data_IF_919446285698
#
_entry.id   IF_919446285698
#
_cell.length_a   1.000
_cell.length_b   1.000
_cell.length_c   1.000
_cell.angle_alpha   90.00
_cell.angle_beta   90.00
_cell.angle_gamma   90.00
#
_symmetry.space_group_name_H-M   'P 1'
#
loop_
_entity.id
_entity.type
_entity.pdbx_description
1 polymer ?
#
# COMPACT_ATOMS: atom_id res chain seq x y z
N UNK A 1 8.15 37.21 15.79
CA UNK A 1 8.87 36.34 16.10
C UNK A 1 8.81 35.40 15.10
N UNK A 2 8.21 35.16 14.57
CA UNK A 2 8.24 33.82 13.62
C UNK A 2 9.29 34.27 12.66
N UNK A 3 9.58 35.44 11.54
CA UNK A 3 10.58 35.86 11.36
C UNK A 3 12.10 34.58 11.58
N UNK A 4 12.52 35.16 12.74
CA UNK A 4 13.55 34.26 13.67
C UNK A 4 13.45 33.09 13.45
N UNK A 5 12.22 32.40 13.61
CA UNK A 5 12.08 30.56 13.30
C UNK A 5 12.13 30.08 11.85
N UNK A 6 11.73 31.25 11.40
CA UNK A 6 12.01 30.47 9.47
C UNK A 6 13.76 30.86 9.43
N UNK A 7 14.36 31.76 9.86
CA UNK A 7 15.59 31.99 9.29
C UNK A 7 16.43 31.15 10.61
N UNK A 8 15.78 30.89 11.78
CA UNK A 8 17.20 29.70 11.79
C UNK A 8 16.61 27.73 11.94
N UNK A 9 15.58 28.14 11.02
CA UNK A 9 15.28 26.62 10.03
C UNK A 9 16.27 26.72 8.44
N UNK A 10 16.00 27.92 8.20
CA UNK A 10 16.97 28.26 6.84
C UNK A 10 18.76 28.63 7.02
N UNK A 11 18.86 27.94 8.20
CA UNK A 11 20.51 28.08 8.81
C UNK A 11 20.65 26.82 9.35
N UNK A 12 19.90 25.98 9.78
CA UNK A 12 20.26 24.64 10.51
C UNK A 12 21.40 23.94 10.03
N UNK A 13 22.11 23.74 10.77
CA UNK A 13 22.80 22.28 10.07
C UNK A 13 22.02 20.91 10.07
N UNK A 14 22.26 20.25 9.37
CA UNK A 14 21.62 18.83 9.16
C UNK A 14 22.33 18.09 10.77
N UNK A 15 21.14 17.99 11.87
CA UNK A 15 21.27 16.90 13.02
C UNK A 15 20.17 15.72 12.97
N UNK A 16 20.55 14.80 13.46
CA UNK A 16 19.84 13.47 13.90
C UNK A 16 18.49 14.05 13.52
N UNK A 17 17.89 15.30 14.40
CA UNK A 17 16.46 15.18 14.24
C UNK A 17 16.06 15.48 12.54
N UNK A 18 16.83 16.03 11.61
CA UNK A 18 16.23 16.24 10.47
C UNK A 18 16.19 14.52 9.77
N UNK A 19 17.03 13.44 10.30
CA UNK A 19 16.86 12.05 9.72
C UNK A 19 15.78 11.25 10.35
N UNK A 20 15.81 11.52 11.78
CA UNK A 20 14.17 11.21 12.24
C UNK A 20 12.95 11.73 11.31
N UNK A 21 13.10 13.37 11.37
CA UNK A 21 11.94 13.59 10.17
C UNK A 21 11.88 12.92 8.61
N UNK A 22 13.20 12.52 7.89
CA UNK A 22 12.84 11.67 7.14
C UNK A 22 12.21 10.80 7.20
N UNK A 23 12.44 9.89 8.36
CA UNK A 23 12.06 8.12 8.37
C UNK A 23 10.09 8.53 8.69
N UNK A 24 9.84 9.54 9.75
CA UNK A 24 8.47 9.48 10.41
C UNK A 24 7.79 10.38 9.11
N UNK A 25 8.31 11.01 8.15
CA UNK A 25 7.43 11.39 6.63
C UNK A 25 7.68 10.59 5.87
N UNK A 26 8.80 9.53 5.25
CA UNK A 26 8.72 8.69 4.45
C UNK A 26 7.91 7.44 4.59
N UNK A 27 7.61 7.30 6.29
CA UNK A 27 6.53 5.98 6.74
C UNK A 27 5.22 6.13 6.31
N UNK A 28 4.64 7.38 5.73
CA UNK A 28 3.89 7.65 4.90
C UNK A 28 3.61 7.00 3.38
N UNK A 29 4.78 7.02 2.35
CA UNK A 29 5.33 6.86 1.10
C UNK A 29 5.39 5.40 1.56
N UNK A 30 6.42 5.13 2.35
CA UNK A 30 6.47 3.68 2.83
C UNK A 30 5.53 2.78 2.86
N UNK A 31 4.18 2.97 3.06
CA UNK A 31 2.80 2.29 3.42
C UNK A 31 1.99 2.41 2.44
N UNK A 32 2.10 3.52 1.52
CA UNK A 32 1.62 3.62 -0.04
C UNK A 32 2.04 2.72 -0.73
N UNK A 33 3.40 2.50 -0.89
CA UNK A 33 4.12 1.63 -1.73
C UNK A 33 3.87 0.14 -1.36
N UNK A 34 3.61 -0.55 0.04
CA UNK A 34 3.46 -1.39 0.40
C UNK A 34 1.88 -1.87 -0.11
N UNK A 35 0.89 -0.91 -0.36
CA UNK A 35 -0.41 -1.23 -0.66
C UNK A 35 -0.88 -1.34 -2.00
N UNK A 36 0.28 -0.43 -2.73
CA UNK A 36 -0.10 -0.51 -3.98
C UNK A 36 0.76 -1.56 -4.70
N UNK A 37 2.04 -1.95 -4.23
CA UNK A 37 2.81 -2.73 -5.02
C UNK A 37 2.66 -4.19 -4.54
N UNK A 38 1.80 -4.54 -3.13
CA UNK A 38 1.30 -5.78 -2.95
C UNK A 38 -0.10 -6.53 -3.78
N UNK A 39 -0.68 -5.77 -4.73
CA UNK A 39 -2.00 -5.99 -5.74
C UNK A 39 -1.24 -7.32 -6.35
N UNK A 40 -0.59 -7.10 -7.62
CA UNK A 40 -0.11 -7.67 -8.46
C UNK A 40 0.47 -8.96 -8.37
N UNK A 41 1.09 -9.12 -6.75
CA UNK A 41 1.60 -10.29 -6.47
C UNK A 41 0.07 -11.02 -5.71
N UNK A 42 -0.64 -10.47 -5.30
CA UNK A 42 -1.55 -11.14 -4.54
C UNK A 42 -2.66 -11.50 -5.83
N UNK A 43 -2.94 -10.55 -6.68
CA UNK A 43 -3.55 -11.09 -7.64
C UNK A 43 -3.26 -12.10 -8.18
N UNK A 44 -1.95 -12.62 -8.59
CA UNK A 44 -1.02 -14.24 -9.01
C UNK A 44 -2.01 -15.04 -8.78
N UNK A 45 -2.13 -14.82 -6.84
CA UNK A 45 -2.21 -15.76 -5.94
C UNK A 45 -3.55 -16.15 -6.13
N UNK A 46 -4.54 -14.84 -6.09
CA UNK A 46 -6.15 -15.26 -6.44
C UNK A 46 -6.67 -15.66 -7.78
N UNK A 47 -5.86 -15.76 -8.52
CA UNK A 47 -5.76 -16.51 -9.87
C UNK A 47 -5.71 -18.01 -9.48
N UNK A 48 -4.67 -18.49 -8.64
CA UNK A 48 -4.31 -19.87 -8.36
C UNK A 48 -5.52 -20.32 -7.67
N UNK A 49 -6.32 -19.69 -7.10
CA UNK A 49 -7.46 -20.23 -6.42
C UNK A 49 -9.16 -20.15 -6.42
N UNK A 50 -9.00 -19.24 -7.09
CA UNK A 50 -10.69 -18.54 -7.72
C UNK A 50 -10.49 -19.06 -9.23
N UNK A 51 -9.72 -19.05 -9.81
CA UNK A 51 -9.98 -18.82 -11.44
C UNK A 51 -9.69 -20.43 -11.91
N UNK A 52 -10.74 -21.28 -12.96
CA UNK A 52 -10.12 -22.23 -13.39
C UNK A 52 -9.62 -22.56 -14.93
N UNK A 53 -8.64 -23.10 -14.86
CA UNK A 53 -7.85 -23.26 -15.78
C UNK A 53 -8.66 -22.93 -17.25
N UNK A 54 -8.10 -21.16 -17.52
CA UNK A 54 -8.27 -20.70 -18.82
C UNK A 54 -7.52 -20.15 -19.81
N UNK A 55 -6.28 -20.13 -19.78
CA UNK A 55 -5.85 -19.91 -20.82
C UNK A 55 -5.26 -21.51 -20.99
N UNK A 56 -5.55 -22.34 -21.16
CA UNK A 56 -5.50 -24.12 -22.15
C UNK A 56 -4.34 -23.75 -23.52
N UNK A 57 -5.24 -22.98 -24.16
CA UNK A 57 -4.23 -22.81 -25.48
C UNK A 57 -3.39 -22.45 -25.45
N UNK A 58 -3.05 -21.32 -24.91
CA UNK A 58 -1.69 -20.28 -24.55
C UNK A 58 -0.12 -20.75 -24.39
N UNK A 59 -0.47 -20.76 -22.97
CA UNK A 59 0.79 -21.79 -22.29
C UNK A 59 0.98 -22.12 -20.96
N UNK A 60 1.22 -23.31 -20.40
CA UNK A 60 1.02 -23.85 -19.07
C UNK A 60 1.30 -22.86 -18.30
N UNK A 61 2.03 -22.03 -18.10
CA UNK A 61 2.82 -21.22 -17.12
C UNK A 61 0.97 -20.51 -16.97
N UNK A 62 0.62 -19.77 -17.37
CA UNK A 62 -0.58 -18.71 -17.75
C UNK A 62 -1.99 -19.50 -17.35
N UNK A 63 -2.09 -21.50 -16.88
CA UNK A 63 -3.47 -21.89 -16.89
C UNK A 63 -4.29 -21.24 -15.63
N UNK A 64 -3.30 -20.83 -14.55
CA UNK A 64 -4.28 -19.96 -13.47
C UNK A 64 -3.96 -18.72 -13.52
N UNK A 65 -4.14 -18.22 -14.20
CA UNK A 65 -3.84 -16.69 -14.17
C UNK A 65 -5.43 -15.59 -14.08
N UNK A 66 -5.51 -14.44 -13.61
CA UNK A 66 -6.70 -13.64 -13.46
C UNK A 66 -6.43 -13.06 -14.95
N UNK A 67 -7.67 -13.20 -15.55
CA UNK A 67 -7.59 -12.22 -17.18
C UNK A 67 -7.06 -11.00 -16.71
N UNK A 68 -6.31 -10.78 -17.51
CA UNK A 68 -5.62 -9.24 -17.68
C UNK A 68 -6.46 -8.10 -17.69
N UNK A 69 -7.25 -8.22 -18.22
CA UNK A 69 -8.30 -6.97 -17.88
C UNK A 69 -8.98 -7.61 -16.57
N UNK A 70 -9.66 -7.80 -15.64
CA UNK A 70 -9.70 -7.94 -14.13
C UNK A 70 -8.42 -7.32 -13.62
N UNK A 71 -7.05 -8.03 -13.55
CA UNK A 71 -6.11 -7.36 -12.43
C UNK A 71 -5.61 -5.96 -13.10
N UNK A 72 -5.93 -5.58 -14.55
CA UNK A 72 -5.59 -4.00 -14.68
C UNK A 72 -6.82 -3.17 -14.18
N UNK A 73 -8.13 -3.84 -13.88
CA UNK A 73 -8.55 -3.10 -13.59
C UNK A 73 -8.59 -2.86 -11.65
N UNK A 74 -8.67 -3.89 -10.96
CA UNK A 74 -8.01 -3.58 -9.51
C UNK A 74 -6.79 -2.75 -9.74
N UNK A 75 -5.84 -2.86 -10.19
CA UNK A 75 -4.99 -1.46 -10.15
C UNK A 75 -5.45 -0.39 -10.76
N UNK A 76 -6.15 -0.21 -11.37
CA UNK A 76 -6.15 1.29 -12.17
C UNK A 76 -7.75 1.87 -10.94
N UNK A 77 -8.61 1.06 -10.45
CA UNK A 77 -9.92 1.18 -9.51
C UNK A 77 -8.68 1.93 -8.55
N UNK A 78 -7.52 1.26 -8.08
CA UNK A 78 -6.43 2.06 -6.80
C UNK A 78 -6.29 2.98 -7.52
N UNK A 79 -5.76 3.39 -8.40
CA UNK A 79 -4.68 4.87 -9.16
C UNK A 79 -6.28 5.88 -9.07
N UNK A 80 -7.36 5.57 -9.58
CA UNK A 80 -8.13 6.08 -9.82
C UNK A 80 -8.60 7.32 -8.81
N UNK A 81 -8.62 5.79 -7.27
CA UNK A 81 -8.89 6.66 -5.97
C UNK A 81 -8.04 7.45 -5.62
N UNK A 82 -6.50 7.09 -5.85
CA UNK A 82 -5.22 8.31 -5.86
C UNK A 82 -5.23 9.63 -6.63
N UNK A 83 -6.13 9.44 -7.68
CA UNK A 83 -6.30 10.77 -7.93
C UNK A 83 -7.59 11.35 -7.54
N UNK A 84 -8.65 10.61 -7.01
CA UNK A 84 -9.62 11.52 -6.48
C UNK A 84 -8.50 11.86 -5.20
N UNK A 85 -8.33 11.25 -4.49
CA UNK A 85 -8.49 11.49 -3.09
C UNK A 85 -7.20 12.85 -3.07
N UNK A 86 -6.06 13.20 -4.06
CA UNK A 86 -5.25 13.96 -4.60
C UNK A 86 -5.59 15.11 -4.10
N UNK A 87 -7.09 15.26 -5.02
CA UNK A 87 -7.64 16.51 -5.45
C UNK A 87 -8.61 16.63 -4.62
N UNK A 88 -9.33 16.08 -3.37
CA UNK A 88 -9.99 16.36 -2.63
C UNK A 88 -9.22 16.48 -1.19
N UNK A 89 -8.26 15.80 -0.94
CA UNK A 89 -8.09 16.27 0.48
C UNK A 89 -7.05 16.77 -0.09
N UNK A 90 -6.36 17.55 -1.33
CA UNK A 90 -5.35 18.75 -1.30
C UNK A 90 -6.12 19.83 -1.27
N UNK A 91 -6.62 20.05 -1.63
CA UNK A 91 -8.06 21.24 -0.90
C UNK A 91 -8.95 20.93 0.38
N UNK A 92 -9.03 20.13 0.74
CA UNK A 92 -9.10 20.37 2.43
C UNK A 92 -8.35 20.43 2.91
N UNK A 93 -7.22 19.80 2.62
CA UNK A 93 -6.25 20.06 3.53
C UNK A 93 -5.28 21.62 3.80
N UNK A 94 -5.79 22.62 2.66
CA UNK A 94 -5.43 24.14 2.39
C UNK A 94 -6.65 24.65 3.42
N UNK A 95 -7.80 24.27 3.64
CA UNK A 95 -8.96 24.37 4.25
C UNK A 95 -9.34 24.55 5.64
N UNK A 96 -9.18 22.84 6.35
CA UNK A 96 -9.29 22.60 7.58
C UNK A 96 -7.71 22.32 8.11
N UNK A 97 -7.05 22.06 8.16
CA UNK A 97 -5.57 22.17 8.28
C UNK A 97 -5.05 20.88 8.00
N UNK A 98 -3.55 20.40 7.66
CA UNK A 98 -2.49 19.33 7.28
C UNK A 98 -2.89 18.43 7.68
N UNK A 99 -2.86 18.23 9.37
CA UNK A 99 -2.63 17.17 10.59
C UNK A 99 -4.53 17.06 10.52
N UNK A 100 -5.01 17.27 10.44
CA UNK A 100 -6.38 16.88 10.83
C UNK A 100 -6.51 15.94 9.18
N UNK A 101 -5.97 16.36 8.45
CA UNK A 101 -6.84 15.91 6.90
C UNK A 101 -5.80 14.53 6.78
N UNK A 102 -4.85 15.00 7.41
CA UNK A 102 -3.72 13.61 7.31
C UNK A 102 -4.19 12.18 8.30
N UNK A 103 -4.16 13.02 9.32
CA UNK A 103 -5.43 11.85 9.89
C UNK A 103 -5.94 10.84 9.94
N UNK A 104 -6.89 12.10 9.15
CA UNK A 104 -8.13 11.19 8.16
C UNK A 104 -7.94 10.20 7.00
N UNK A 105 -7.23 10.69 6.29
CA UNK A 105 -6.58 9.93 5.59
C UNK A 105 -5.86 8.69 5.57
N UNK A 106 -5.04 8.46 6.32
CA UNK A 106 -4.57 7.33 7.40
C UNK A 106 -5.41 6.35 8.20
N UNK A 107 -6.16 6.68 8.56
CA UNK A 107 -7.59 6.10 9.07
C UNK A 107 -8.15 5.74 7.73
N UNK A 108 -9.04 6.45 7.04
CA UNK A 108 -8.49 5.55 5.79
C UNK A 108 -8.29 4.37 5.45
N UNK A 109 -6.62 4.51 4.91
CA UNK A 109 -5.89 3.49 4.56
C UNK A 109 -5.97 2.48 5.67
N UNK A 110 -6.56 2.16 6.52
CA UNK A 110 -6.23 0.98 7.76
C UNK A 110 -7.67 0.40 7.67
N UNK A 111 -8.91 1.25 7.64
CA UNK A 111 -9.69 0.32 7.49
C UNK A 111 -9.92 0.01 6.38
N UNK A 112 -9.30 1.08 5.17
CA UNK A 112 -9.68 0.00 3.41
C UNK A 112 -8.92 -0.93 3.83
N UNK A 113 -7.66 -1.36 4.36
CA UNK A 113 -6.31 -2.14 4.05
C UNK A 113 -7.02 -3.27 4.91
N UNK A 114 -7.49 -3.24 5.92
CA UNK A 114 -8.31 -4.55 7.16
C UNK A 114 -9.66 -4.51 5.88
N UNK A 115 -10.42 -3.79 5.46
CA UNK A 115 -11.53 -4.15 4.57
C UNK A 115 -11.06 -4.72 3.43
N UNK A 116 -10.04 -5.02 2.72
CA UNK A 116 -9.39 -5.59 1.93
C UNK A 116 -9.59 -7.67 1.99
N UNK A 117 -9.44 -7.58 3.74
CA UNK A 117 -9.03 -8.46 4.00
C UNK A 117 -10.39 -9.80 4.41
N UNK A 118 -11.18 -8.24 4.90
CA UNK A 118 -12.55 -9.02 5.53
C UNK A 118 -14.02 -9.33 4.71
N UNK A 119 -13.34 -9.72 3.29
CA UNK A 119 -14.12 -9.65 2.12
C UNK A 119 -14.76 -11.02 2.08
N UNK A 120 -15.60 -11.96 2.81
CA UNK A 120 -15.86 -12.86 3.39
C UNK A 120 -17.09 -13.33 2.06
N UNK A 121 -17.10 -13.08 1.24
CA UNK A 121 -17.80 -13.54 0.31
C UNK A 121 -17.44 -15.02 -0.79
N UNK A 122 -17.94 -16.10 -0.05
CA UNK A 122 -17.70 -17.23 -1.21
C UNK A 122 -17.52 -16.84 -2.52
N UNK A 123 -17.96 -16.37 -3.32
CA UNK A 123 -18.64 -16.48 -4.93
C UNK A 123 -17.39 -15.59 -5.38
N UNK A 124 -16.69 -15.46 -6.20
CA UNK A 124 -15.62 -15.32 -7.10
C UNK A 124 -15.84 -13.83 -7.08
N UNK A 125 -16.93 -13.45 -8.05
CA UNK A 125 -17.36 -12.00 -8.48
C UNK A 125 -17.88 -11.06 -7.16
N UNK A 126 -18.10 -11.49 -5.99
CA UNK A 126 -18.19 -10.79 -5.00
C UNK A 126 -17.34 -10.89 -4.51
N UNK A 127 -16.10 -11.21 -4.08
CA UNK A 127 -14.71 -10.96 -3.57
C UNK A 127 -14.21 -9.91 -4.65
N UNK A 128 -14.27 -10.29 -6.23
CA UNK A 128 -13.47 -8.98 -6.62
C UNK A 128 -14.53 -8.01 -6.76
N UNK A 129 -15.67 -7.51 -6.37
CA UNK A 129 -16.24 -6.34 -6.10
C UNK A 129 -16.23 -5.89 -4.50
N UNK A 130 -16.02 -6.18 -3.54
CA UNK A 130 -15.84 -5.81 -2.36
C UNK A 130 -14.19 -5.22 -2.58
N UNK A 131 -13.31 -6.20 -3.23
CA UNK A 131 -12.03 -6.04 -3.13
C UNK A 131 -11.72 -4.31 -3.66
N UNK A 132 -12.08 -4.53 -5.15
CA UNK A 132 -12.08 -3.74 -5.92
C UNK A 132 -12.58 -2.16 -4.97
N UNK A 133 -14.27 -2.34 -4.43
CA UNK A 133 -14.43 -1.47 -3.76
C UNK A 133 -13.47 -0.64 -2.21
N UNK A 134 -12.89 -1.56 -1.76
CA UNK A 134 -11.95 -1.10 -0.58
C UNK A 134 -10.22 -0.80 -1.08
N UNK A 135 -10.24 -1.28 -2.23
CA UNK A 135 -9.19 -0.69 -2.91
C UNK A 135 -9.24 0.99 -3.47
N UNK A 136 -10.41 0.73 -3.83
CA UNK A 136 -10.80 2.35 -4.32
C UNK A 136 -10.46 3.15 -3.23
N UNK A 137 -11.25 2.91 -2.06
CA UNK A 137 -11.13 3.50 -1.05
C UNK A 137 -10.09 3.54 -0.41
N UNK A 138 -9.08 2.57 -0.30
CA UNK A 138 -7.50 2.69 -0.14
C UNK A 138 -6.54 3.87 -0.52
N UNK A 139 -7.23 3.74 -1.81
CA UNK A 139 -6.34 4.44 -3.44
C UNK A 139 -6.94 6.05 -2.73
N UNK A 140 -7.89 6.05 -2.90
CA UNK A 140 -8.34 7.80 -2.19
C UNK A 140 -7.25 8.04 -0.80
N UNK A 141 -7.29 7.21 0.55
CA UNK A 141 -6.37 7.45 1.07
C UNK A 141 -4.91 7.95 0.51
N UNK A 142 -4.18 7.13 0.19
CA UNK A 142 -3.35 6.97 -0.36
C UNK A 142 -3.07 8.71 -1.26
N UNK A 143 -3.95 8.97 -1.80
CA UNK A 143 -4.14 10.25 -2.34
C UNK A 143 -3.95 11.12 -1.92
N UNK A 144 -4.47 11.39 -0.43
CA UNK A 144 -3.92 12.17 0.16
C UNK A 144 -3.01 12.16 1.41
N UNK A 145 -2.54 11.31 1.80
CA UNK A 145 -1.28 11.47 2.25
C UNK A 145 -0.23 11.18 1.52
N UNK A 146 -0.06 11.12 -0.15
CA UNK A 146 0.88 11.67 -0.77
C UNK A 146 1.58 13.16 -1.11
N UNK A 147 0.40 13.86 -1.50
CA UNK A 147 0.82 15.14 -1.39
C UNK A 147 0.91 16.08 -0.14
N UNK A 148 0.55 15.65 1.31
CA UNK A 148 0.68 16.09 2.60
C UNK A 148 2.15 15.63 2.57
N UNK A 149 2.41 14.48 2.39
CA UNK A 149 4.09 14.23 2.93
C UNK A 149 5.31 14.98 2.33
N UNK A 150 4.69 15.67 1.16
CA UNK A 150 5.78 15.64 -0.08
C UNK A 150 6.00 17.64 0.75
N UNK A 151 4.72 17.69 1.13
CA UNK A 151 4.90 19.17 1.61
C UNK A 151 4.85 19.53 3.14
N UNK A 152 4.93 18.71 3.98
CA UNK A 152 5.34 18.55 5.04
C UNK A 152 7.02 18.28 4.93
N UNK A 153 7.89 17.41 4.48
CA UNK A 153 9.11 17.94 4.30
C UNK A 153 9.58 18.57 3.69
N UNK A 154 8.91 19.20 3.02
CA UNK A 154 8.96 20.87 2.38
C UNK A 154 9.33 22.00 3.10
N UNK A 155 8.53 21.96 4.32
CA UNK A 155 8.48 22.94 5.18
C UNK A 155 9.73 22.96 6.51
N UNK A 156 9.63 21.73 6.44
CA UNK A 156 10.88 21.10 7.97
C UNK A 156 12.08 21.08 7.69
N UNK A 157 12.54 21.40 6.16
CA UNK A 157 14.09 20.93 5.42
C UNK A 157 14.33 22.06 5.15
N UNK A 158 15.88 22.31 4.99
CA UNK A 158 16.55 23.59 5.48
C UNK A 158 16.75 23.74 3.74
N UNK A 159 16.96 25.47 3.27
CA UNK A 159 16.89 25.78 1.36
C UNK A 159 17.56 25.23 0.87
N UNK A 160 19.29 24.75 1.68
CA UNK A 160 20.18 24.13 0.90
C UNK A 160 20.33 22.35 0.42
N UNK A 161 19.03 21.86 1.17
CA UNK A 161 19.27 20.56 1.53
C UNK A 161 17.94 20.11 1.25
N UNK A 162 16.85 20.72 0.89
CA UNK A 162 15.33 20.31 0.74
C UNK A 162 15.18 19.39 -0.39
N UNK A 163 15.95 19.90 -1.64
CA UNK A 163 16.30 18.80 -2.73
C UNK A 163 16.47 17.04 -1.43
N UNK A 164 17.50 17.11 -1.50
CA UNK A 164 18.03 15.63 -0.76
C UNK A 164 16.64 15.24 0.44
N UNK A 165 16.77 15.71 1.20
CA UNK A 165 15.49 15.56 2.41
C UNK A 165 13.83 15.22 1.63
N UNK A 166 13.48 15.66 0.37
CA UNK A 166 12.29 15.16 -0.12
C UNK A 166 12.85 14.03 -0.90
N UNK A 167 14.07 13.61 -1.62
CA UNK A 167 14.36 12.68 -2.49
C UNK A 167 14.60 11.24 -1.13
N UNK A 168 15.18 11.70 -0.24
CA UNK A 168 15.00 10.64 0.93
C UNK A 168 13.84 9.73 1.49
N UNK A 169 12.78 11.08 1.81
CA UNK A 169 11.78 10.38 2.15
C UNK A 169 10.97 9.67 0.61
N UNK A 170 10.63 10.32 -0.74
CA UNK A 170 10.70 9.06 -1.89
C UNK A 170 11.50 8.21 -1.94
N UNK A 171 12.46 8.32 -1.54
CA UNK A 171 13.55 6.88 -1.26
C UNK A 171 12.60 5.64 -0.61
N UNK A 172 11.70 6.35 0.81
CA UNK A 172 11.00 5.26 1.39
C UNK A 172 10.26 4.68 0.53
N UNK A 173 9.94 4.65 -0.77
CA UNK A 173 8.95 3.41 -1.47
C UNK A 173 9.39 2.46 -1.83
N UNK A 174 10.77 2.72 -2.24
CA UNK A 174 11.76 1.54 -2.35
C UNK A 174 11.78 0.13 -1.37
N UNK A 175 11.86 0.66 -0.16
CA UNK A 175 11.43 -0.26 0.79
C UNK A 175 10.44 -0.78 1.55
N UNK A 176 9.34 -0.26 1.14
CA UNK A 176 8.13 -0.52 1.22
C UNK A 176 7.53 -1.72 0.39
N UNK A 177 7.95 -1.03 -1.16
CA UNK A 177 7.90 -2.00 -2.14
C UNK A 177 9.27 -3.59 -1.83
N UNK A 178 9.71 -3.81 -1.59
CA UNK A 178 10.84 -4.73 -0.79
C UNK A 178 9.97 -5.42 0.55
N UNK A 179 9.27 -4.60 1.39
CA UNK A 179 8.55 -5.13 2.13
C UNK A 179 7.45 -5.93 1.60
N UNK A 180 6.62 -5.39 0.59
CA UNK A 180 5.76 -6.00 0.47
C UNK A 180 5.94 -7.55 -0.66
N UNK A 181 7.35 -7.21 -1.23
CA UNK A 181 7.33 -8.84 -1.66
C UNK A 181 7.80 -9.78 -0.73
N UNK A 182 8.97 -9.30 0.41
CA UNK A 182 9.03 -10.49 1.38
C UNK A 182 8.48 -10.54 2.04
N UNK A 183 6.89 -10.03 2.21
CA UNK A 183 5.75 -11.04 3.20
C UNK A 183 4.85 -11.74 2.23
N UNK A 184 4.69 -11.37 1.21
CA UNK A 184 4.33 -12.10 0.29
C UNK A 184 5.22 -13.54 0.28
N UNK A 185 6.37 -13.77 0.03
CA UNK A 185 6.86 -14.53 0.23
C UNK A 185 7.54 -15.65 1.49
N UNK A 186 7.00 -14.83 1.95
CA UNK A 186 7.13 -15.19 3.92
C UNK A 186 5.72 -15.54 4.18
N UNK A 187 5.04 -15.29 3.68
CA UNK A 187 3.28 -16.31 3.51
C UNK A 187 3.12 -17.02 2.75
N UNK A 188 3.92 -17.28 1.34
CA UNK A 188 3.80 -18.30 0.30
C UNK A 188 4.49 -19.57 0.87
N UNK A 189 5.49 -19.15 1.73
CA UNK A 189 6.53 -20.05 2.40
C UNK A 189 5.92 -20.92 3.72
N UNK A 190 5.27 -20.09 4.63
CA UNK A 190 4.66 -20.53 6.08
C UNK A 190 3.38 -21.75 5.20
N UNK A 191 2.60 -21.02 4.05
CA UNK A 191 1.43 -21.71 3.78
C UNK A 191 1.89 -22.78 3.18
N UNK A 192 3.05 -23.26 1.92
CA UNK A 192 4.03 -23.91 1.56
C UNK A 192 3.99 -25.03 2.68
N UNK A 193 4.68 -24.84 3.73
CA UNK A 193 5.44 -25.41 4.57
C UNK A 193 4.06 -25.75 5.61
N UNK A 194 2.99 -25.49 5.68
CA UNK A 194 1.73 -26.03 6.23
C UNK A 194 1.31 -27.10 5.54
N UNK A 195 1.62 -27.41 4.33
CA UNK A 195 0.59 -28.11 3.14
C UNK A 195 2.24 -29.24 3.01
N UNK A 196 2.98 -29.31 3.95
CA UNK A 196 3.63 -30.62 3.95
C UNK A 196 3.12 -32.19 3.43
N UNK A 197 1.79 -32.40 3.73
CA UNK A 197 1.21 -33.21 3.62
C UNK A 197 0.20 -33.45 2.27
N UNK A 198 -0.08 -32.38 1.58
CA UNK A 198 -0.86 -32.38 0.55
C UNK A 198 0.27 -32.47 -0.96
N UNK A 199 -0.03 -32.90 -1.94
CA UNK A 199 0.72 -32.81 -3.31
C UNK A 199 0.77 -31.37 -3.53
N UNK A 200 1.33 -30.76 -3.55
CA UNK A 200 1.08 -29.56 -4.56
C UNK A 200 2.13 -29.20 -5.52
N UNK A 201 1.59 -29.27 -6.53
CA UNK A 201 1.56 -29.43 -7.68
C UNK A 201 2.35 -28.52 -8.57
N UNK A 202 3.48 -27.93 -9.29
CA UNK A 202 3.34 -26.95 -9.96
C UNK A 202 2.50 -26.83 -11.20
N UNK A 203 2.31 -25.73 -11.87
CA UNK A 203 0.83 -25.37 -12.76
C UNK A 203 1.70 -26.46 -14.40
N UNK A 204 3.31 -26.22 -13.80
CA UNK A 204 4.06 -27.36 -15.56
C UNK A 204 4.08 -28.78 -14.75
N UNK A 205 4.05 -29.03 -13.56
CA UNK A 205 3.62 -30.77 -13.41
C UNK A 205 2.02 -31.22 -13.58
N UNK A 206 1.23 -30.14 -13.60
CA UNK A 206 0.19 -30.60 -13.95
C UNK A 206 -0.59 -31.31 -15.06
N UNK A 207 -1.49 -32.74 -14.92
CA UNK A 207 -1.70 -33.40 -16.22
C UNK A 207 -2.73 -32.06 -16.55
N UNK A 208 -2.81 -32.64 -18.07
CA UNK A 208 -4.15 -31.11 -18.82
C UNK A 208 -5.37 -31.36 -18.44
N UNK A 209 -5.80 -32.77 -17.57
CA UNK A 209 -7.20 -32.96 -17.23
C UNK A 209 -7.53 -32.06 -15.98
N UNK A 210 -6.46 -31.70 -15.05
CA UNK A 210 -6.68 -30.67 -13.87
C UNK A 210 -7.37 -29.41 -14.28
N UNK A 211 -8.18 -29.22 -13.89
CA UNK A 211 -9.30 -27.93 -14.44
C UNK A 211 -9.33 -27.18 -12.88
N UNK A 212 -8.88 -27.22 -11.84
CA UNK A 212 -8.27 -27.12 -10.31
C UNK A 212 -6.82 -26.89 -10.11
N UNK A 213 -6.23 -25.73 -9.94
CA UNK A 213 -5.06 -25.93 -9.09
C UNK A 213 -5.14 -26.72 -7.65
N UNK A 214 -3.79 -27.23 -7.28
CA UNK A 214 -4.31 -28.34 -6.04
C UNK A 214 -3.23 -27.07 -5.18
N UNK A 215 -4.18 -25.85 -4.58
CA UNK A 215 -3.83 -25.23 -3.51
C UNK A 215 -4.08 -25.67 -2.58
N UNK A 216 -3.74 -25.39 -1.29
CA UNK A 216 -4.20 -25.81 0.39
C UNK A 216 -5.49 -25.05 0.58
N UNK A 217 -6.89 -25.61 0.99
CA UNK A 217 -7.95 -24.88 1.29
C UNK A 217 -8.08 -23.74 1.97
N UNK A 218 -6.73 -23.43 3.14
CA UNK A 218 -6.49 -22.19 3.77
C UNK A 218 -5.62 -21.26 2.96
N UNK A 219 -5.78 -21.83 1.91
CA UNK A 219 -5.18 -20.66 1.06
C UNK A 219 -5.43 -19.14 0.63
N UNK A 220 -6.92 -19.29 0.78
CA UNK A 220 -7.56 -18.31 1.07
C UNK A 220 -7.61 -17.01 1.52
N UNK A 221 -6.98 -17.21 2.93
CA UNK A 221 -6.01 -16.50 4.29
C UNK A 221 -5.13 -16.12 3.91
N UNK A 222 -4.50 -16.74 3.09
CA UNK A 222 -2.88 -16.05 2.41
C UNK A 222 -3.00 -14.73 2.11
N UNK A 223 -3.83 -14.28 1.02
CA UNK A 223 -3.59 -12.81 0.68
C UNK A 223 -4.91 -11.75 1.69
N UNK A 224 -5.75 -12.23 2.49
CA UNK A 224 -6.09 -11.53 2.86
C UNK A 224 -5.21 -10.91 4.11
N UNK A 225 -4.44 -12.06 4.84
CA UNK A 225 -3.41 -11.63 5.52
C UNK A 225 -2.50 -10.85 4.77
N UNK A 226 -2.08 -10.89 3.91
CA UNK A 226 -1.00 -10.07 2.89
C UNK A 226 -1.97 -8.46 3.07
N UNK A 227 -3.03 -8.53 2.42
CA UNK A 227 -3.52 -7.42 2.76
C UNK A 227 -3.99 -6.44 3.68
N UNK A 228 -4.00 -7.00 4.60
CA UNK A 228 -4.45 -7.05 5.93
C UNK A 228 -2.62 -6.37 7.02
N UNK A 229 -1.94 -6.96 6.51
CA UNK A 229 -0.53 -6.57 6.97
C UNK A 229 -0.31 -5.35 6.59
N UNK A 230 -0.98 -4.94 5.29
CA UNK A 230 -0.90 -3.31 5.13
C UNK A 230 -1.35 -2.12 6.00
N UNK A 231 -2.18 -2.99 6.84
CA UNK A 231 -2.82 -1.82 8.02
C UNK A 231 -1.74 -1.53 9.36
N UNK A 232 -0.55 -1.84 9.30
CA UNK A 232 0.57 -2.25 10.33
C UNK A 232 1.25 -0.92 10.18
N UNK A 233 1.75 -0.65 8.99
CA UNK A 233 2.80 0.45 8.67
C UNK A 233 1.71 1.74 8.89
N UNK A 234 0.58 1.71 7.87
CA UNK A 234 -0.33 2.54 8.27
C UNK A 234 -0.60 3.16 9.40
N UNK A 235 -0.92 2.24 10.80
CA UNK A 235 -1.04 2.40 11.60
C UNK A 235 -0.21 3.07 12.77
N UNK A 236 1.23 2.24 12.24
CA UNK A 236 1.95 2.87 12.81
C UNK A 236 2.84 4.23 12.57
N UNK A 237 2.67 4.60 11.45
CA UNK A 237 2.57 6.12 10.85
C UNK A 237 1.54 6.73 11.45
N UNK A 238 0.53 6.36 11.16
CA UNK A 238 -0.60 7.30 12.49
C UNK A 238 -0.22 7.51 13.86
N UNK A 239 0.53 6.84 14.50
CA UNK A 239 0.85 6.88 15.51
C UNK A 239 2.22 8.13 16.04
N UNK A 240 2.85 7.84 14.63
CA UNK A 240 4.30 8.92 14.53
C UNK A 240 4.00 9.84 13.95
N UNK A 241 3.03 10.28 13.55
CA UNK A 241 2.49 11.64 12.66
C UNK A 241 1.99 12.89 13.94
N UNK A 242 0.99 11.95 14.61
CA UNK A 242 -0.23 12.45 15.44
C UNK A 242 0.71 12.84 16.82
N UNK A 243 1.92 12.35 17.02
CA UNK A 243 2.99 13.00 17.95
C UNK A 243 3.76 14.13 17.45
N UNK A 244 3.48 14.53 16.25
CA UNK A 244 4.63 15.84 15.58
C UNK A 244 3.68 16.70 15.32
N UNK A 245 4.36 17.99 16.19
CA UNK A 245 3.28 19.00 15.90
C UNK A 245 3.24 19.58 14.55
N UNK A 246 2.50 20.60 14.79
CA UNK A 246 1.96 21.44 13.13
C UNK A 246 3.13 21.98 12.69
N UNK A 247 3.53 22.73 11.42
CA UNK A 247 4.57 23.31 11.02
C UNK A 247 4.21 24.57 11.03
N UNK A 248 5.48 25.45 11.59
CA UNK A 248 5.41 26.65 11.81
C UNK A 248 5.55 27.37 10.55
N UNK A 249 5.08 26.98 9.33
CA UNK A 249 4.67 27.46 8.31
C UNK A 249 2.99 28.18 7.82
N UNK A 250 2.62 26.96 8.59
CA UNK A 250 0.93 27.28 8.63
C UNK A 250 0.68 28.28 9.39
N UNK A 251 0.88 27.85 10.66
CA UNK A 251 0.56 28.65 12.08
C UNK A 251 0.90 30.04 11.55
N UNK A 252 1.59 30.32 10.35
CA UNK A 252 2.15 32.59 10.04
C UNK A 252 1.39 32.71 8.61
#
# INVERSE_FOLDING_TARGET
MALKVLWALDVAKTQYYHFKAIIIAGMGLFTDSYDLFCIPLVMKMIGRIYYPKIHRDVDQKKWFEVPTGIASTMICVSLMGAVIGQLVFGRLGDRVGRRRVYGISLVMMVVASIGCGLSLSKLTPMVFVSLGFFRFLLGVGIGGDYPLSATIMAEFANKQTRGAFIAGVFSMQGFGILLSSLVFMTVCFIFQASADGHNLTTPLELAPSVDIAPVPPESDLAWRIILMLGAIPASMTFYWRMTMPETARYNN
#
